data_IF_495821141269
#
_entry.id   IF_495821141269
#
_cell.length_a   1.000
_cell.length_b   1.000
_cell.length_c   1.000
_cell.angle_alpha   90.00
_cell.angle_beta   90.00
_cell.angle_gamma   90.00
#
_symmetry.space_group_name_H-M   'P 1'
#
loop_
_entity.id
_entity.type
_entity.pdbx_description
1 polymer ?
#
# COMPACT_ATOMS: atom_id res chain seq x y z
N UNK A 1 3.51 19.68 -61.27
CA UNK A 1 2.54 19.13 -61.28
C UNK A 1 2.36 18.57 -59.54
N UNK A 2 1.56 18.80 -59.21
CA UNK A 2 1.66 17.75 -57.59
C UNK A 2 1.00 16.44 -57.40
N UNK A 3 1.03 15.51 -56.98
CA UNK A 3 0.22 15.36 -55.77
C UNK A 3 1.06 14.68 -54.53
N UNK A 4 0.60 14.82 -52.94
CA UNK A 4 0.78 14.57 -52.05
C UNK A 4 0.66 12.79 -52.08
N UNK A 5 1.24 12.20 -51.24
CA UNK A 5 0.79 11.10 -50.71
C UNK A 5 1.23 11.09 -48.74
N UNK A 6 -0.04 10.31 -48.37
CA UNK A 6 0.46 10.86 -46.46
C UNK A 6 0.45 9.60 -45.76
N UNK A 7 0.71 9.91 -44.90
CA UNK A 7 0.35 9.17 -43.80
C UNK A 7 1.07 7.92 -43.77
N UNK A 8 2.17 7.39 -42.66
CA UNK A 8 2.33 6.07 -42.63
C UNK A 8 2.73 5.95 -40.84
N UNK A 9 2.71 7.24 -40.29
CA UNK A 9 3.13 7.31 -38.68
C UNK A 9 2.41 5.95 -38.13
N UNK A 10 2.83 4.15 -38.17
CA UNK A 10 2.30 3.57 -37.16
C UNK A 10 3.44 3.84 -35.99
N UNK A 11 2.74 4.54 -34.85
CA UNK A 11 2.52 4.37 -33.52
C UNK A 11 2.02 3.09 -33.13
N UNK A 12 3.10 2.10 -33.49
CA UNK A 12 2.60 1.30 -32.69
C UNK A 12 2.79 1.41 -30.90
N UNK A 13 1.22 1.36 -30.41
CA UNK A 13 1.39 0.94 -29.12
C UNK A 13 1.45 -0.49 -28.78
N UNK A 14 2.13 -0.64 -28.55
CA UNK A 14 2.83 -2.16 -28.22
C UNK A 14 2.57 -1.70 -26.55
N UNK A 15 1.04 -2.06 -26.36
CA UNK A 15 0.20 -1.53 -24.92
C UNK A 15 1.53 -3.02 -24.48
N UNK A 16 2.13 -2.24 -23.20
CA UNK A 16 3.19 -3.07 -21.63
C UNK A 16 2.01 -3.74 -21.26
N UNK A 17 1.53 -4.70 -21.88
CA UNK A 17 0.89 -5.47 -20.52
C UNK A 17 1.90 -6.02 -19.90
N UNK A 18 1.95 -5.42 -18.56
CA UNK A 18 1.96 -4.60 -17.09
C UNK A 18 1.55 -5.69 -16.39
N UNK A 19 1.72 -6.88 -16.04
CA UNK A 19 0.48 -8.08 -15.51
C UNK A 19 0.93 -7.33 -14.17
N UNK A 20 1.75 -6.00 -13.74
CA UNK A 20 1.08 -5.23 -12.47
C UNK A 20 0.11 -3.96 -12.48
N UNK A 21 -1.10 -4.24 -13.46
CA UNK A 21 -1.71 -3.29 -14.07
C UNK A 21 -3.10 -3.50 -13.38
N UNK A 22 -3.25 -3.09 -11.79
CA UNK A 22 -3.94 -3.14 -11.03
C UNK A 22 -5.70 -1.61 -11.58
N UNK A 23 -6.96 -2.05 -11.57
CA UNK A 23 -7.51 -1.21 -12.78
C UNK A 23 -7.55 0.19 -11.99
N UNK A 24 -7.66 0.83 -12.39
CA UNK A 24 -7.71 2.82 -12.27
C UNK A 24 -8.13 2.87 -10.33
N UNK A 25 -9.28 2.62 -10.55
CA UNK A 25 -9.49 2.61 -9.14
C UNK A 25 -9.12 1.84 -7.76
N UNK A 26 -8.46 0.86 -8.11
CA UNK A 26 -7.63 -0.58 -7.70
C UNK A 26 -6.49 0.27 -6.79
N UNK A 27 -6.00 0.81 -8.37
CA UNK A 27 -4.51 1.53 -7.84
C UNK A 27 -4.57 2.64 -7.41
N UNK A 28 -5.84 3.87 -6.81
CA UNK A 28 -6.17 4.77 -6.33
C UNK A 28 -6.20 4.00 -4.40
N UNK A 29 -7.17 3.21 -4.34
CA UNK A 29 -6.94 2.75 -3.55
C UNK A 29 -6.00 2.30 -2.34
N UNK A 30 -4.87 1.40 -3.61
CA UNK A 30 -3.36 1.14 -2.85
C UNK A 30 -2.87 2.34 -2.21
N UNK A 31 -2.67 3.64 -3.78
CA UNK A 31 -2.32 4.60 -3.16
C UNK A 31 -2.76 4.99 -2.23
N UNK A 32 -4.04 5.24 -1.84
CA UNK A 32 -4.49 6.18 -0.14
C UNK A 32 -4.15 5.20 0.43
N UNK A 33 -3.99 3.99 0.47
CA UNK A 33 -4.02 3.08 1.81
C UNK A 33 -2.56 3.00 1.84
N UNK A 34 -1.98 2.96 1.21
CA UNK A 34 -0.09 2.98 1.35
C UNK A 34 0.50 4.71 2.21
N UNK A 35 -0.23 5.42 1.68
CA UNK A 35 -0.18 7.51 2.12
C UNK A 35 -0.66 7.27 3.83
N UNK A 36 -1.72 6.50 3.83
CA UNK A 36 -1.94 6.56 5.36
C UNK A 36 -1.55 5.79 6.43
N UNK A 37 -0.92 5.02 5.97
CA UNK A 37 -0.06 3.80 6.88
C UNK A 37 1.26 4.13 7.21
N UNK A 38 1.66 5.30 6.27
CA UNK A 38 3.00 5.57 5.96
C UNK A 38 3.62 6.42 7.50
N UNK A 39 2.70 6.72 8.21
CA UNK A 39 2.92 7.62 9.31
C UNK A 39 3.40 6.31 10.76
N UNK A 40 2.55 5.37 10.36
CA UNK A 40 2.53 4.26 10.92
C UNK A 40 3.96 3.51 11.46
N UNK A 41 4.07 3.17 9.77
CA UNK A 41 5.83 2.80 9.53
C UNK A 41 6.68 3.59 10.29
N UNK A 42 6.87 4.80 10.14
CA UNK A 42 7.59 5.54 10.76
C UNK A 42 7.54 6.08 11.82
N UNK A 43 6.70 5.74 12.91
CA UNK A 43 6.43 5.96 14.32
C UNK A 43 6.55 4.62 14.55
N UNK A 44 6.63 3.32 14.10
CA UNK A 44 7.14 1.93 14.76
C UNK A 44 9.05 2.48 14.91
N UNK A 45 9.24 2.96 13.72
CA UNK A 45 10.47 2.81 13.16
C UNK A 45 11.17 3.48 14.42
N UNK A 46 10.72 5.03 14.75
CA UNK A 46 10.90 5.54 15.68
C UNK A 46 10.79 5.53 17.01
N UNK A 47 10.05 4.42 17.27
CA UNK A 47 9.78 4.04 18.49
C UNK A 47 10.89 3.20 18.55
N UNK A 48 11.05 1.77 17.57
CA UNK A 48 12.54 0.80 17.80
C UNK A 48 13.60 1.91 18.14
N UNK A 49 13.66 2.98 17.71
CA UNK A 49 15.15 3.46 17.91
C UNK A 49 15.37 4.01 19.12
N UNK A 50 13.86 4.62 19.73
CA UNK A 50 14.16 4.80 20.99
C UNK A 50 14.37 3.85 21.93
N UNK A 51 13.84 2.76 21.94
CA UNK A 51 13.37 1.92 22.65
C UNK A 51 14.55 0.32 22.57
N UNK A 52 15.08 0.60 21.43
CA UNK A 52 15.90 -0.70 21.41
C UNK A 52 14.70 -2.30 20.76
N UNK A 53 13.52 -1.95 20.33
CA UNK A 53 12.64 -3.00 20.00
C UNK A 53 11.29 -2.76 19.67
N UNK A 54 10.86 -2.92 18.74
CA UNK A 54 9.80 -2.62 17.79
C UNK A 54 8.53 -2.68 19.09
N UNK A 55 7.40 -1.53 18.90
CA UNK A 55 6.09 -1.99 19.96
C UNK A 55 5.18 -2.91 19.71
N UNK A 56 4.79 -3.58 20.80
CA UNK A 56 4.20 -5.12 21.17
C UNK A 56 3.00 -4.55 20.05
N UNK A 57 2.25 -3.27 20.27
CA UNK A 57 0.85 -2.89 19.77
C UNK A 57 1.05 -1.41 19.54
N UNK A 58 0.27 -1.05 18.33
CA UNK A 58 0.20 0.37 17.68
C UNK A 58 -0.14 1.25 19.04
N UNK A 59 -1.06 0.69 19.64
CA UNK A 59 -1.50 1.52 20.95
C UNK A 59 -0.21 2.14 22.12
N UNK A 60 0.90 1.35 21.69
CA UNK A 60 2.09 2.31 22.01
C UNK A 60 2.51 3.08 21.32
N UNK A 61 2.40 3.74 20.08
CA UNK A 61 3.08 4.50 19.25
C UNK A 61 1.90 6.32 19.91
N UNK A 62 1.17 5.64 20.55
CA UNK A 62 0.15 7.03 21.32
C UNK A 62 0.11 7.43 22.36
N UNK A 63 0.27 8.84 22.44
CA UNK A 63 0.44 9.70 21.72
C UNK A 63 1.61 10.05 21.25
N UNK A 64 2.69 9.31 22.15
CA UNK A 64 4.71 10.04 21.92
C UNK A 64 4.81 9.72 20.32
N UNK A 65 4.99 9.27 19.78
CA UNK A 65 5.40 8.50 18.23
C UNK A 65 4.25 8.87 17.29
N UNK A 66 2.82 9.23 17.78
CA UNK A 66 2.24 9.13 16.71
C UNK A 66 1.02 9.74 17.64
N UNK A 67 0.17 11.11 16.90
CA UNK A 67 -0.64 12.07 17.55
C UNK A 67 -2.31 11.08 17.55
N UNK A 68 -2.48 10.23 16.63
CA UNK A 68 -3.67 9.00 16.55
C UNK A 68 -3.40 8.21 15.49
N UNK A 69 -4.15 7.51 15.65
CA UNK A 69 -4.32 6.26 14.45
C UNK A 69 -4.78 6.45 13.32
N UNK A 70 -4.61 6.20 12.25
CA UNK A 70 -5.21 6.71 10.75
C UNK A 70 -6.88 6.35 10.90
N UNK A 71 -7.32 7.31 10.49
CA UNK A 71 -8.97 7.12 10.18
C UNK A 71 -9.44 5.87 9.05
N UNK A 72 -10.78 4.95 9.46
CA UNK A 72 -11.00 4.27 8.18
C UNK A 72 -11.38 4.86 6.92
N UNK A 73 -10.47 4.51 5.95
CA UNK A 73 -10.88 5.24 4.56
C UNK A 73 -12.38 4.49 4.09
N UNK A 74 -13.12 5.76 3.16
CA UNK A 74 -14.05 5.27 2.97
C UNK A 74 -15.09 4.15 1.83
N UNK A 75 -13.45 3.95 1.40
CA UNK A 75 -13.45 2.87 0.71
C UNK A 75 -13.49 1.36 1.17
N UNK A 76 -12.92 1.37 2.80
CA UNK A 76 -12.89 0.20 3.69
C UNK A 76 -14.85 -0.12 3.78
N UNK A 77 -15.13 0.98 4.42
CA UNK A 77 -16.61 0.74 4.48
C UNK A 77 -17.55 0.46 3.72
N UNK A 78 -17.65 0.32 2.46
CA UNK A 78 -17.89 -0.57 1.21
C UNK A 78 -17.49 -2.03 1.40
N UNK A 79 -16.40 -2.71 1.59
CA UNK A 79 -15.94 -3.54 1.36
C UNK A 79 -15.84 -4.43 2.71
N UNK A 80 -16.80 -4.21 4.05
CA UNK A 80 -17.43 -4.95 5.05
C UNK A 80 -16.76 -5.68 6.03
N UNK A 81 -15.20 -4.87 5.73
CA UNK A 81 -14.25 -5.47 6.74
C UNK A 81 -14.20 -4.90 7.86
N UNK A 82 -14.09 -5.61 8.89
CA UNK A 82 -13.75 -4.68 10.61
C UNK A 82 -12.56 -4.46 10.62
N UNK A 83 -11.86 -4.93 10.30
CA UNK A 83 -10.29 -4.19 10.27
C UNK A 83 -9.71 -4.02 8.80
N UNK A 84 -9.48 -2.91 8.65
CA UNK A 84 -9.00 -2.06 7.19
C UNK A 84 -7.52 -2.21 7.18
N UNK A 85 -6.64 -2.91 7.97
CA UNK A 85 -5.58 -2.90 8.00
C UNK A 85 -4.91 -3.31 9.19
N UNK A 86 -3.07 -3.80 8.96
CA UNK A 86 -2.80 -4.41 10.46
C UNK A 86 -1.34 -3.97 10.48
N UNK A 87 -0.76 -4.37 11.57
CA UNK A 87 0.36 -4.33 12.46
C UNK A 87 0.74 -5.70 13.14
N UNK A 88 2.06 -6.22 12.55
CA UNK A 88 2.51 -7.56 13.35
C UNK A 88 4.23 -7.39 13.21
N UNK A 89 4.56 -7.53 14.25
CA UNK A 89 5.96 -7.41 14.47
C UNK A 89 6.41 -9.43 14.77
N UNK A 90 7.43 -9.66 13.97
CA UNK A 90 7.69 -11.03 14.59
C UNK A 90 8.03 -11.61 15.36
N UNK A 91 8.19 -13.13 15.50
CA UNK A 91 8.27 -13.24 16.89
C UNK A 91 9.87 -12.92 17.87
N UNK A 92 10.83 -13.14 16.64
CA UNK A 92 12.11 -12.84 17.72
C UNK A 92 11.89 -11.23 17.44
N UNK A 93 11.26 -10.25 17.24
CA UNK A 93 10.95 -8.78 17.02
C UNK A 93 12.18 -8.20 16.53
N UNK A 94 12.43 -9.02 15.32
CA UNK A 94 13.70 -8.32 14.60
C UNK A 94 12.62 -7.44 13.21
N UNK A 95 11.43 -7.58 13.06
CA UNK A 95 11.00 -7.41 11.99
C UNK A 95 9.55 -6.85 11.99
N UNK A 96 9.11 -5.94 11.72
CA UNK A 96 7.40 -6.18 11.35
C UNK A 96 7.23 -5.91 10.40
N UNK A 97 5.78 -5.83 10.37
CA UNK A 97 5.11 -5.70 8.58
C UNK A 97 3.59 -4.91 9.13
N UNK A 98 3.30 -4.08 7.98
CA UNK A 98 2.26 -3.55 8.16
C UNK A 98 1.26 -3.42 6.85
N UNK A 99 0.24 -3.45 6.76
CA UNK A 99 -0.78 -3.66 5.41
C UNK A 99 -2.09 -3.64 5.74
N UNK A 100 -2.81 -3.99 4.61
CA UNK A 100 -4.11 -3.79 4.16
C UNK A 100 -4.67 -4.22 3.21
N UNK A 101 -6.05 -4.88 3.16
CA UNK A 101 -6.92 -5.33 2.05
C UNK A 101 -7.82 -4.14 1.42
N UNK A 102 -7.66 -4.86 0.08
CA UNK A 102 -9.02 -3.26 -0.40
C UNK A 102 -9.76 -4.61 -1.74
N UNK A 103 -10.89 -3.56 -1.93
CA UNK A 103 -11.69 -4.54 -2.83
C UNK A 103 -11.63 -3.42 -4.52
N UNK A 104 -11.55 -4.74 -5.49
CA UNK A 104 -11.24 -4.63 -6.74
C UNK A 104 -11.30 -5.61 -7.64
N UNK A 105 -11.31 -6.14 -8.78
CA UNK A 105 -11.29 -7.30 -9.28
C UNK A 105 -11.19 -8.16 -7.99
N UNK A 106 -11.57 -9.15 -7.27
CA UNK A 106 -11.57 -9.77 -6.38
C UNK A 106 -11.24 -8.97 -4.84
N UNK A 107 -10.43 -9.45 -3.84
CA UNK A 107 -9.60 -9.19 -2.85
C UNK A 107 -7.96 -8.83 -3.50
N UNK A 108 -7.81 -7.38 -2.84
CA UNK A 108 -6.37 -7.21 -3.30
C UNK A 108 -5.64 -6.89 -1.97
N UNK A 109 -4.38 -7.30 -1.67
CA UNK A 109 -3.63 -6.76 -0.48
C UNK A 109 -2.87 -6.43 -0.84
N UNK A 110 -2.39 -5.15 0.37
CA UNK A 110 -0.96 -4.36 0.14
C UNK A 110 -0.29 -4.25 1.32
N UNK A 111 1.11 -4.96 0.98
CA UNK A 111 2.06 -5.30 2.66
C UNK A 111 3.31 -4.60 2.51
N UNK A 112 4.11 -3.84 3.49
CA UNK A 112 5.07 -3.27 3.55
C UNK A 112 5.91 -3.71 4.85
N UNK A 113 6.78 -4.21 4.69
CA UNK A 113 8.05 -5.14 5.64
C UNK A 113 9.38 -4.42 5.71
N UNK A 114 9.92 -4.32 7.10
CA UNK A 114 11.21 -3.83 7.23
C UNK A 114 11.86 -4.27 6.96
N UNK A 115 12.52 -5.73 6.85
CA UNK A 115 13.39 -6.23 6.33
C UNK A 115 13.62 -5.71 4.67
N UNK A 116 12.21 -5.50 3.66
CA UNK A 116 12.47 -4.99 2.76
C UNK A 116 12.70 -3.66 2.07
N UNK A 117 11.71 -2.82 3.17
CA UNK A 117 11.60 -1.47 3.25
C UNK A 117 10.64 -1.27 2.03
N UNK A 118 10.29 -1.78 1.13
CA UNK A 118 9.29 -1.50 0.08
C UNK A 118 7.83 -2.28 0.11
N UNK A 119 6.93 -1.78 -0.72
CA UNK A 119 5.38 -2.06 -0.29
C UNK A 119 5.35 -2.84 -1.58
N UNK A 120 4.60 -4.22 -1.48
CA UNK A 120 4.17 -5.10 -2.20
C UNK A 120 2.65 -5.55 -2.35
N UNK A 121 1.80 -5.13 -3.78
CA UNK A 121 0.42 -5.75 -3.77
C UNK A 121 0.82 -6.60 -4.32
N UNK A 122 -0.76 -7.59 -4.05
CA UNK A 122 -1.05 -8.56 -5.12
C UNK A 122 -2.49 -8.96 -4.76
N UNK A 123 -3.32 -9.52 -6.06
CA UNK A 123 -4.59 -10.29 -5.66
C UNK A 123 -5.04 -10.70 -6.71
N UNK A 124 -6.44 -11.10 -6.89
CA UNK A 124 -6.77 -11.82 -8.36
C UNK A 124 -7.32 -10.60 -9.10
N UNK A 125 -6.83 -10.85 -10.54
CA UNK A 125 -7.68 -10.26 -11.61
C UNK A 125 -8.72 -11.06 -12.44
#
# INVERSE_FOLDING_TARGET
>A
MRPLLLLGASLALSGCFNPFACSPMGCAKAVDGRARLQPIIDAVVAYGDAQGAYPDSVAQLVPAFLVALPDTPDWVARSGQSEWWYYERSGDGATFSVGFAYGGPGMNHCGWTSDRGDWRCSGHY
#
